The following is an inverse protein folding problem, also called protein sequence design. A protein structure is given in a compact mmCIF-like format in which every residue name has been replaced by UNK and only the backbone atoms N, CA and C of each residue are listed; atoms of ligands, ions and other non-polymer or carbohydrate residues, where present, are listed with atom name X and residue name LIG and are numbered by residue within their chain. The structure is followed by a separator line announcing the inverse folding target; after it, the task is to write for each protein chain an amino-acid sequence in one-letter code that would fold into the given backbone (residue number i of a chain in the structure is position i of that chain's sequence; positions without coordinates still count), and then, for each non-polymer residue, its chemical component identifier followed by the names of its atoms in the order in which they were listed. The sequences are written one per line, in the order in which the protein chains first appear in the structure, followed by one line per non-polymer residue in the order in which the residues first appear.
data_IF_845440099952
#
_entry.id   IF_845440099952
#
_cell.length_a   1.000
_cell.length_b   1.000
_cell.length_c   1.000
_cell.angle_alpha   90.00
_cell.angle_beta   90.00
_cell.angle_gamma   90.00
#
_symmetry.space_group_name_H-M   'P 1'
#
loop_
_entity.id
_entity.type
_entity.pdbx_description
1 polymer ?
#
# COMPACT_ATOMS: atom_id res chain seq x y z
N UNK A 1 -0.15 -11.55 -13.03
CA UNK A 1 -1.16 -11.59 -11.86
C UNK A 1 0.12 -10.96 -10.72
N UNK A 2 -0.38 -10.13 -10.32
CA UNK A 2 0.02 -9.57 -9.00
C UNK A 2 0.57 -10.65 -7.89
N UNK A 3 1.71 -11.34 -7.55
CA UNK A 3 1.58 -12.04 -6.28
C UNK A 3 1.39 -11.75 -5.12
N UNK A 4 0.02 -11.49 -4.48
CA UNK A 4 -0.27 -10.62 -3.62
C UNK A 4 -0.36 -11.35 -2.19
N UNK A 5 -0.07 -12.54 -2.50
CA UNK A 5 0.37 -13.55 -1.29
C UNK A 5 2.02 -13.39 -0.78
N UNK A 6 2.86 -12.96 -2.10
CA UNK A 6 4.14 -12.98 -1.66
C UNK A 6 4.28 -11.75 -0.76
N UNK A 7 3.73 -10.56 -1.10
CA UNK A 7 3.66 -9.14 -0.79
C UNK A 7 3.51 -9.32 1.10
N UNK A 8 1.91 -9.79 1.04
CA UNK A 8 1.42 -9.97 2.08
C UNK A 8 2.49 -10.50 2.93
N UNK A 9 2.95 -11.78 2.87
CA UNK A 9 3.70 -12.72 3.72
C UNK A 9 5.42 -12.13 3.93
N UNK A 10 5.71 -11.06 2.94
CA UNK A 10 6.96 -10.33 2.96
C UNK A 10 6.54 -9.23 3.92
N UNK A 11 5.52 -8.37 4.58
CA UNK A 11 5.67 -7.11 5.08
C UNK A 11 4.68 -7.00 6.23
N UNK A 12 4.91 -6.40 7.31
CA UNK A 12 4.14 -6.28 8.16
C UNK A 12 2.78 -5.96 8.19
N UNK A 13 2.34 -4.69 7.48
CA UNK A 13 1.32 -4.37 6.74
C UNK A 13 0.80 -4.09 5.52
N UNK A 14 -0.05 -4.40 5.13
CA UNK A 14 -0.50 -4.02 3.30
C UNK A 14 -1.88 -3.25 3.09
N UNK A 15 -1.80 -2.37 2.10
CA UNK A 15 -3.30 -2.10 1.44
C UNK A 15 -3.00 -2.14 0.69
N UNK A 16 -4.14 -2.45 0.24
CA UNK A 16 -4.73 -2.88 -1.63
C UNK A 16 -5.51 -2.09 -2.05
N UNK A 17 -5.63 -1.12 -3.12
CA UNK A 17 -6.82 -0.74 -4.03
C UNK A 17 -6.83 -0.83 -5.64
N UNK A 18 -7.73 -0.53 -5.77
CA UNK A 18 -7.84 -0.54 -7.24
C UNK A 18 -7.95 1.07 -8.32
N UNK A 19 -6.91 1.12 -9.12
CA UNK A 19 -6.24 2.16 -9.45
C UNK A 19 -7.75 2.97 -10.75
N UNK A 20 -8.02 3.54 -10.82
CA UNK A 20 -8.45 4.09 -12.11
C UNK A 20 -7.44 4.98 -12.19
N UNK A 21 -7.28 5.27 -13.97
CA UNK A 21 -5.83 5.99 -14.18
C UNK A 21 -6.21 7.61 -14.44
N UNK A 22 -7.44 7.60 -14.25
CA UNK A 22 -8.54 8.84 -14.02
C UNK A 22 -8.14 9.74 -12.86
N UNK A 23 -7.98 8.74 -11.67
CA UNK A 23 -7.98 9.35 -10.16
C UNK A 23 -6.76 9.08 -9.22
N UNK A 24 -5.92 8.55 -9.81
CA UNK A 24 -4.82 8.31 -9.50
C UNK A 24 -3.83 9.02 -8.85
N UNK A 25 -4.19 10.29 -8.88
CA UNK A 25 -3.63 11.63 -8.09
C UNK A 25 -3.38 11.69 -6.56
N UNK A 26 -2.77 11.48 -6.15
CA UNK A 26 -2.65 11.47 -4.37
C UNK A 26 -3.35 10.35 -3.83
N UNK A 27 -3.61 9.31 -4.92
CA UNK A 27 -4.03 7.64 -4.32
C UNK A 27 -2.93 7.13 -3.81
N UNK A 28 -1.82 7.80 -3.82
CA UNK A 28 -0.38 6.91 -2.87
C UNK A 28 -0.36 7.26 -1.40
N UNK A 29 -0.73 8.68 -1.38
CA UNK A 29 -0.75 9.67 0.29
C UNK A 29 -2.00 9.37 0.66
N UNK A 30 -3.07 8.76 0.35
CA UNK A 30 -4.23 8.42 0.66
C UNK A 30 -4.50 6.74 1.02
N UNK A 31 -4.02 5.62 0.20
CA UNK A 31 -3.70 4.50 0.91
C UNK A 31 -2.77 4.30 2.00
N UNK A 32 -1.30 5.07 1.97
CA UNK A 32 -0.65 5.41 3.56
C UNK A 32 -1.58 5.70 4.22
N UNK A 33 -2.29 6.59 4.49
CA UNK A 33 -3.08 7.40 5.49
C UNK A 33 -3.92 6.08 5.90
N UNK A 34 -4.55 5.53 5.33
CA UNK A 34 -5.55 4.38 5.47
C UNK A 34 -4.09 3.13 5.47
N UNK A 35 -3.61 2.66 5.35
CA UNK A 35 -2.67 1.62 5.96
C UNK A 35 -2.31 2.29 7.69
N UNK A 36 -2.09 3.17 7.73
CA UNK A 36 -2.08 3.89 8.92
C UNK A 36 -2.70 4.11 10.04
N UNK A 37 -3.68 4.37 9.22
CA UNK A 37 -5.56 4.59 10.10
C UNK A 37 -5.90 2.91 10.64
N UNK A 38 -6.19 2.10 9.46
CA UNK A 38 -6.50 0.68 9.48
C UNK A 38 -5.87 0.12 10.60
N UNK A 39 -4.63 0.23 10.71
CA UNK A 39 -4.13 -0.65 11.59
C UNK A 39 -2.91 0.00 13.04
N UNK A 40 -3.76 1.60 13.43
CA UNK A 40 -3.81 1.83 14.44
C UNK A 40 -2.12 2.50 14.31
N UNK A 41 -1.43 2.91 13.26
CA UNK A 41 0.11 2.73 13.68
C UNK A 41 0.20 4.65 14.48
N UNK A 42 0.96 4.37 14.95
CA UNK A 42 1.12 6.09 15.99
C UNK A 42 1.82 6.74 15.27
N UNK A 43 2.66 6.68 14.15
CA UNK A 43 3.34 7.66 13.69
C UNK A 43 3.77 6.84 12.03
N UNK A 44 3.95 7.33 11.31
CA UNK A 44 4.69 6.70 9.70
C UNK A 44 6.01 7.30 9.89
N UNK A 45 6.91 7.56 10.52
CA UNK A 45 8.34 8.15 10.79
C UNK A 45 9.24 6.78 10.90
N UNK A 46 8.29 5.93 11.78
CA UNK A 46 8.74 4.81 12.77
C UNK A 46 8.77 2.82 11.33
N UNK A 47 8.12 3.81 9.84
CA UNK A 47 7.96 2.84 8.90
C UNK A 47 8.27 2.97 7.81
N UNK A 48 9.01 1.76 7.12
CA UNK A 48 9.18 2.04 5.61
C UNK A 48 8.43 1.45 4.48
N UNK A 49 7.89 2.50 3.82
CA UNK A 49 6.71 2.00 3.28
C UNK A 49 7.34 1.42 1.45
N UNK A 50 6.67 0.38 1.18
CA UNK A 50 7.23 -0.10 -0.75
C UNK A 50 5.67 0.30 -1.27
N UNK A 51 5.80 0.56 -2.60
CA UNK A 51 4.27 0.76 -3.10
C UNK A 51 5.18 -0.20 -4.41
N UNK A 52 4.17 -1.12 -4.87
CA UNK A 52 3.86 -2.08 -5.55
C UNK A 52 2.77 -1.98 -6.56
N UNK A 53 2.84 -1.43 -8.37
CA UNK A 53 1.81 -1.42 -9.30
C UNK A 53 1.90 -2.40 -10.07
N UNK A 54 0.79 -2.55 -10.41
CA UNK A 54 -0.10 -3.79 -11.51
C UNK A 54 -0.88 -2.66 -12.35
N UNK A 55 -0.05 -2.62 -13.47
CA UNK A 55 -0.97 -1.81 -14.56
C UNK A 55 -2.02 -2.71 -15.40
N UNK A 56 -1.61 -4.03 -15.17
CA UNK A 56 -2.40 -4.68 -16.27
C UNK A 56 -3.94 -5.67 -15.37
N UNK A 57 -3.69 -5.38 -13.86
CA UNK A 57 -4.57 -5.43 -13.21
C UNK A 57 -5.26 -3.88 -12.66
N UNK A 58 -4.75 -3.03 -13.02
CA UNK A 58 -5.04 -1.37 -12.28
C UNK A 58 -5.20 -1.35 -11.10
N UNK A 59 -3.97 -2.09 -10.10
CA UNK A 59 -4.12 -2.40 -8.52
C UNK A 59 -2.55 -1.82 -8.41
N UNK A 60 -2.91 -0.80 -7.49
CA UNK A 60 -1.99 -0.36 -6.03
C UNK A 60 -2.14 -0.96 -4.98
N UNK A 61 -0.51 -1.23 -4.33
CA UNK A 61 -0.45 -2.27 -3.43
C UNK A 61 0.30 -1.16 -2.36
N UNK A 62 0.36 -0.58 -1.01
CA UNK A 62 0.94 0.01 -0.33
C UNK A 62 1.60 -1.21 0.35
N UNK A 63 3.15 -1.28 1.13
CA UNK A 63 3.20 -2.62 2.31
C UNK A 63 3.78 -0.93 2.76
N UNK A 64 3.83 -1.38 3.93
CA UNK A 64 4.70 -0.81 5.64
C UNK A 64 5.25 -1.68 6.19
N UNK A 65 6.30 -1.78 6.74
CA UNK A 65 7.21 -2.51 7.89
C UNK A 65 7.96 -1.40 8.66
N UNK A 66 7.72 -1.64 9.65
CA UNK A 66 8.39 -1.26 11.41
C UNK A 66 9.74 -1.04 11.01
N UNK A 67 10.47 -0.08 11.04
CA UNK A 67 12.03 -0.23 11.26
C UNK A 67 12.59 -0.18 12.49
#
# INVERSE_FOLDING_TARGET
MMDMDNIINKHQYTVTARVDPSNAKGLLAKLQDKLISDNQLTSGNSLSFTAYACIQENILVIAADQK
#
